data_IF_782301672633
#
_entry.id   IF_782301672633
#
_cell.length_a   1.000
_cell.length_b   1.000
_cell.length_c   1.000
_cell.angle_alpha   90.00
_cell.angle_beta   90.00
_cell.angle_gamma   90.00
#
_symmetry.space_group_name_H-M   'P 1'
#
loop_
_entity.id
_entity.type
_entity.pdbx_description
1 polymer ?
#
# COMPACT_ATOMS: atom_id res chain seq x y z
N UNK A 1 6.04 -4.93 11.59
CA UNK A 1 7.07 -4.95 10.56
C UNK A 1 6.39 -4.89 9.31
N UNK A 2 6.67 -3.67 8.29
CA UNK A 2 7.00 -4.06 7.19
C UNK A 2 7.92 -2.90 6.27
N UNK A 3 9.20 -3.87 6.13
CA UNK A 3 9.94 -2.90 5.24
C UNK A 3 10.79 -3.60 4.08
N UNK A 4 10.39 -4.67 4.10
CA UNK A 4 10.92 -5.27 3.03
C UNK A 4 10.18 -5.32 1.70
N UNK A 5 9.54 -4.15 1.20
CA UNK A 5 9.14 -3.65 -0.14
C UNK A 5 9.81 -2.54 -0.25
N UNK A 6 10.35 -1.76 0.62
CA UNK A 6 10.78 -0.06 1.03
C UNK A 6 12.46 -0.61 -0.30
N UNK A 7 13.25 -1.36 0.43
CA UNK A 7 14.57 -1.82 0.27
C UNK A 7 14.43 -2.75 -2.02
N UNK A 8 13.39 -2.89 -1.97
CA UNK A 8 13.75 -3.51 -3.50
C UNK A 8 13.54 -2.16 -4.35
N UNK A 9 12.73 -1.03 -3.77
CA UNK A 9 12.83 0.26 -4.89
C UNK A 9 13.80 1.28 -4.93
N UNK A 10 14.62 0.79 -4.34
CA UNK A 10 15.85 1.91 -4.21
C UNK A 10 17.19 1.35 -4.84
N UNK A 11 17.15 0.10 -5.80
CA UNK A 11 17.83 -0.64 -6.42
C UNK A 11 17.44 -0.27 -7.89
N UNK A 12 16.29 0.53 -8.33
CA UNK A 12 16.21 1.24 -9.56
C UNK A 12 16.29 2.56 -10.28
N UNK A 13 16.84 3.14 -8.96
CA UNK A 13 16.84 4.64 -9.38
C UNK A 13 18.80 4.37 -10.24
N UNK A 14 18.56 3.39 -10.71
CA UNK A 14 20.20 3.49 -11.67
C UNK A 14 19.76 4.30 -13.04
N UNK A 15 20.18 5.58 -13.33
CA UNK A 15 20.89 6.67 -14.39
C UNK A 15 20.13 6.41 -15.62
N UNK A 16 19.46 7.96 -16.32
CA UNK A 16 18.52 7.62 -17.18
C UNK A 16 19.73 7.75 -18.64
N UNK A 17 20.76 7.20 -18.63
CA UNK A 17 21.96 7.45 -19.73
C UNK A 17 22.34 5.70 -20.66
N UNK A 18 21.84 5.06 -20.13
CA UNK A 18 22.32 3.25 -20.48
C UNK A 18 21.99 3.07 -21.59
N UNK A 19 21.39 3.36 -22.93
CA UNK A 19 21.46 2.70 -23.97
C UNK A 19 22.38 2.65 -25.03
N UNK A 20 23.31 3.77 -24.91
CA UNK A 20 24.54 3.83 -25.89
C UNK A 20 25.57 4.21 -25.28
N UNK A 21 26.51 3.02 -24.61
CA UNK A 21 27.72 2.95 -24.15
C UNK A 21 28.49 1.65 -24.75
N UNK A 22 28.89 1.61 -25.64
CA UNK A 22 29.99 0.72 -25.64
C UNK A 22 31.50 0.95 -24.93
N UNK A 23 31.48 0.23 -23.36
CA UNK A 23 32.96 0.44 -23.33
C UNK A 23 33.91 0.23 -24.39
N UNK A 24 35.07 0.96 -24.84
CA UNK A 24 35.84 0.97 -25.31
C UNK A 24 37.18 1.82 -25.52
N UNK A 25 37.34 1.97 -24.35
CA UNK A 25 38.85 3.38 -24.02
C UNK A 25 39.97 2.64 -24.28
N UNK A 26 40.91 2.94 -25.34
CA UNK A 26 41.97 2.19 -25.26
C UNK A 26 43.22 2.92 -24.36
N UNK A 27 43.61 2.18 -23.59
CA UNK A 27 44.94 2.25 -22.43
C UNK A 27 46.41 1.52 -23.27
N UNK A 28 47.23 2.51 -23.29
CA UNK A 28 48.47 2.26 -24.10
C UNK A 28 48.69 1.23 -23.41
N UNK A 29 49.73 0.62 -24.56
CA UNK A 29 50.40 -0.36 -24.18
C UNK A 29 51.19 -0.63 -23.04
N UNK A 30 51.66 -2.04 -22.65
CA UNK A 30 52.73 -2.94 -22.66
C UNK A 30 52.49 -4.42 -22.35
N UNK A 31 52.44 -5.22 -23.78
CA UNK A 31 52.98 -6.90 -23.47
C UNK A 31 53.29 -7.25 -24.46
N UNK A 32 54.56 -7.55 -24.33
CA UNK A 32 55.59 -8.16 -25.26
C UNK A 32 54.74 -9.55 -25.59
N UNK A 33 54.35 -9.87 -26.38
CA UNK A 33 54.64 -11.53 -26.53
C UNK A 33 54.84 -12.13 -28.13
N UNK A 34 55.94 -12.61 -28.52
CA UNK A 34 56.15 -12.87 -30.25
C UNK A 34 54.59 -13.60 -30.40
N UNK A 35 54.57 -13.76 -31.73
CA UNK A 35 53.78 -14.52 -32.80
C UNK A 35 53.33 -14.42 -33.83
N UNK A 36 53.47 -14.57 -35.17
CA UNK A 36 53.40 -15.31 -36.17
C UNK A 36 52.24 -14.55 -37.10
N UNK A 37 52.26 -14.59 -38.14
CA UNK A 37 51.75 -13.93 -39.60
C UNK A 37 50.21 -15.24 -39.17
N UNK A 38 48.99 -14.08 -40.18
CA UNK A 38 48.34 -14.66 -40.30
C UNK A 38 46.71 -13.83 -40.64
N UNK A 39 46.71 -14.42 -41.92
CA UNK A 39 45.55 -13.02 -42.27
C UNK A 39 44.11 -13.34 -42.24
N UNK A 40 43.55 -12.40 -42.64
CA UNK A 40 42.29 -12.77 -43.53
C UNK A 40 40.82 -12.93 -42.79
N UNK A 41 39.97 -12.02 -42.45
CA UNK A 41 38.76 -12.39 -42.95
C UNK A 41 37.40 -12.12 -41.91
N UNK A 42 36.83 -11.22 -42.14
CA UNK A 42 35.52 -11.77 -41.37
C UNK A 42 34.66 -10.47 -40.37
N UNK A 43 34.55 -9.58 -41.40
CA UNK A 43 34.09 -8.30 -41.32
C UNK A 43 32.59 -8.76 -41.07
N UNK A 44 31.46 -9.61 -40.74
CA UNK A 44 29.85 -9.36 -40.31
C UNK A 44 29.39 -9.87 -38.82
N UNK A 45 30.10 -9.91 -37.58
CA UNK A 45 29.51 -10.57 -36.76
C UNK A 45 28.78 -9.19 -35.91
N UNK A 46 29.63 -7.97 -36.03
CA UNK A 46 28.97 -7.14 -34.69
C UNK A 46 27.32 -6.93 -34.88
N UNK A 47 26.69 -6.99 -36.26
CA UNK A 47 25.19 -6.21 -36.81
C UNK A 47 23.88 -6.94 -35.86
N UNK A 48 24.45 -8.56 -35.82
CA UNK A 48 23.34 -9.30 -35.76
C UNK A 48 22.96 -9.63 -33.97
N UNK A 49 24.08 -9.06 -33.22
CA UNK A 49 24.56 -9.38 -32.01
C UNK A 49 23.55 -8.13 -31.22
N UNK A 50 23.93 -6.87 -31.94
CA UNK A 50 23.16 -5.43 -31.66
C UNK A 50 21.62 -5.69 -31.89
N UNK A 51 21.57 -5.91 -33.48
CA UNK A 51 20.02 -6.49 -33.32
C UNK A 51 19.17 -7.29 -32.18
N UNK A 52 19.92 -8.32 -32.09
CA UNK A 52 18.96 -8.94 -31.20
C UNK A 52 18.93 -8.43 -29.36
N UNK A 53 20.20 -7.62 -29.18
CA UNK A 53 20.12 -6.91 -27.69
C UNK A 53 19.13 -5.82 -27.78
N UNK A 54 18.95 -5.29 -29.00
CA UNK A 54 17.81 -4.02 -28.57
C UNK A 54 16.72 -4.78 -29.21
N UNK A 55 16.28 -5.77 -29.74
CA UNK A 55 15.33 -6.28 -29.45
C UNK A 55 14.56 -7.22 -28.15
N UNK A 56 15.37 -7.71 -27.34
CA UNK A 56 15.18 -8.31 -26.10
C UNK A 56 15.13 -7.25 -25.06
N UNK A 57 15.76 -5.94 -25.01
CA UNK A 57 15.67 -4.65 -24.16
C UNK A 57 14.43 -3.76 -24.09
N UNK A 58 13.68 -4.02 -25.41
CA UNK A 58 12.56 -3.06 -25.87
C UNK A 58 11.29 -4.46 -25.44
N UNK A 59 11.56 -5.66 -25.66
CA UNK A 59 10.97 -6.50 -24.96
C UNK A 59 11.09 -6.26 -23.24
N UNK A 60 11.50 -6.50 -22.86
CA UNK A 60 12.21 -6.16 -21.46
C UNK A 60 11.56 -4.80 -20.84
N UNK A 61 11.38 -4.15 -21.44
CA UNK A 61 11.00 -2.52 -20.89
C UNK A 61 9.19 -2.29 -21.43
N UNK A 62 8.98 -3.39 -22.76
CA UNK A 62 7.34 -3.06 -22.36
C UNK A 62 7.17 -3.91 -21.35
N UNK A 63 7.75 -5.07 -21.19
CA UNK A 63 7.47 -6.45 -20.00
C UNK A 63 7.00 -5.41 -18.77
N UNK A 64 8.51 -4.35 -18.35
CA UNK A 64 8.63 -3.99 -17.28
C UNK A 64 7.47 -2.44 -16.61
N UNK A 65 7.03 -1.54 -17.95
CA UNK A 65 6.14 -1.15 -18.07
C UNK A 65 4.97 -1.66 -17.96
N UNK A 66 4.12 -2.72 -18.61
CA UNK A 66 2.78 -3.28 -18.29
C UNK A 66 3.07 -3.61 -16.29
N UNK A 67 3.86 -4.11 -16.24
CA UNK A 67 3.88 -5.11 -14.94
C UNK A 67 3.93 -3.62 -13.99
N UNK A 68 4.26 -2.79 -13.83
CA UNK A 68 4.22 -1.22 -13.14
C UNK A 68 2.57 -0.81 -13.45
N UNK A 69 2.26 -0.62 -14.44
CA UNK A 69 0.79 -0.30 -14.85
C UNK A 69 -0.04 -0.96 -14.58
N UNK A 70 0.00 -2.30 -14.24
CA UNK A 70 -1.12 -3.25 -12.93
C UNK A 70 -0.55 -3.63 -11.93
N UNK A 71 0.72 -2.95 -11.27
CA UNK A 71 0.52 -2.60 -9.82
C UNK A 71 0.11 -1.58 -9.46
N UNK A 72 -0.06 -0.55 -10.60
CA UNK A 72 -0.25 1.00 -9.51
C UNK A 72 -1.76 0.65 -9.89
N UNK A 73 -2.83 0.18 -10.59
CA UNK A 73 -4.08 0.10 -10.58
C UNK A 73 -4.27 -1.02 -8.98
N UNK A 74 -3.45 -1.93 -8.91
CA UNK A 74 -3.79 -3.01 -7.90
C UNK A 74 -3.75 -2.21 -6.32
N UNK A 75 -3.10 -1.39 -6.10
CA UNK A 75 -2.87 -0.48 -5.27
C UNK A 75 -3.83 0.35 -4.99
N UNK A 76 -3.98 1.31 -6.24
CA UNK A 76 -5.81 1.49 -6.50
C UNK A 76 -6.86 1.60 -5.98
N UNK A 77 -7.01 0.24 -6.12
CA UNK A 77 -8.26 -0.54 -6.18
C UNK A 77 -8.21 -1.22 -4.59
N UNK A 78 -6.66 -1.60 -4.12
CA UNK A 78 -6.35 -1.76 -2.39
C UNK A 78 -6.96 -0.78 -1.73
N UNK A 79 -6.19 0.65 -2.43
CA UNK A 79 -6.59 1.92 -1.15
C UNK A 79 -7.86 1.86 -1.39
N UNK A 80 -8.77 1.88 -2.36
CA UNK A 80 -10.25 2.37 -2.58
C UNK A 80 -11.48 1.09 -1.47
N UNK A 81 -11.01 -0.19 -1.52
CA UNK A 81 -11.63 -0.94 -0.61
C UNK A 81 -11.53 -0.97 0.81
N UNK A 82 -9.50 -0.23 1.44
CA UNK A 82 -9.57 -0.43 2.08
C UNK A 82 -10.07 0.55 3.31
N UNK A 83 -10.33 1.89 2.19
CA UNK A 83 -11.25 3.18 2.85
C UNK A 83 -12.38 2.83 2.73
N UNK A 84 -13.50 2.21 1.98
CA UNK A 84 -14.70 1.43 1.86
C UNK A 84 -14.80 0.76 3.30
N UNK A 85 -13.88 -0.14 3.91
CA UNK A 85 -13.85 -0.72 4.75
C UNK A 85 -14.13 -0.27 6.19
N UNK A 86 -13.12 0.52 6.41
CA UNK A 86 -12.66 1.53 7.37
C UNK A 86 -14.08 3.01 7.59
N UNK A 87 -14.54 2.82 6.06
CA UNK A 87 -15.85 3.85 6.41
C UNK A 87 -17.35 2.94 6.68
N UNK A 88 -17.16 1.64 6.48
CA UNK A 88 -18.31 0.62 6.83
C UNK A 88 -18.13 0.51 8.47
N UNK A 89 -16.54 0.25 8.96
CA UNK A 89 -16.62 0.46 10.26
C UNK A 89 -16.87 1.70 11.69
N UNK A 90 -16.66 2.73 10.80
CA UNK A 90 -17.12 3.82 11.51
C UNK A 90 -18.57 4.28 11.57
N UNK A 91 -19.03 3.70 9.98
CA UNK A 91 -20.45 4.01 9.76
C UNK A 91 -21.21 3.18 11.54
N UNK A 92 -20.78 1.46 11.59
CA UNK A 92 -21.16 0.44 12.84
C UNK A 92 -21.03 1.14 13.92
N UNK A 93 -19.85 1.41 14.09
CA UNK A 93 -19.33 2.38 15.64
C UNK A 93 -20.28 3.39 15.90
N UNK A 94 -20.64 4.18 14.96
CA UNK A 94 -21.35 5.50 15.27
C UNK A 94 -22.68 5.19 15.64
N UNK A 95 -23.40 4.38 14.17
CA UNK A 95 -24.69 3.48 14.86
C UNK A 95 -24.66 2.88 16.58
N UNK A 96 -23.75 2.22 16.81
CA UNK A 96 -23.56 1.40 17.95
C UNK A 96 -23.68 2.43 19.08
N UNK A 97 -23.67 3.44 19.03
CA UNK A 97 -22.72 4.27 19.85
C UNK A 97 -24.47 5.00 20.23
N UNK A 98 -24.75 5.80 18.62
CA UNK A 98 -26.25 6.13 18.89
C UNK A 98 -27.13 5.51 19.60
N UNK A 99 -27.13 4.32 19.57
CA UNK A 99 -28.34 3.04 20.29
C UNK A 99 -27.88 2.89 21.34
N UNK A 100 -26.20 3.08 21.72
CA UNK A 100 -25.73 3.12 23.34
C UNK A 100 -26.71 4.13 24.02
N UNK A 101 -26.26 5.84 23.49
CA UNK A 101 -26.94 6.76 24.31
C UNK A 101 -28.45 6.89 23.99
N UNK A 102 -29.33 6.38 23.12
CA UNK A 102 -30.85 6.59 22.80
C UNK A 102 -31.63 6.09 24.36
N UNK A 103 -32.56 6.61 24.59
CA UNK A 103 -33.00 6.52 25.46
C UNK A 103 -33.76 4.71 25.12
N UNK A 104 -34.03 4.70 24.08
CA UNK A 104 -34.88 3.21 24.01
C UNK A 104 -33.45 2.11 23.47
N UNK A 105 -32.66 1.22 24.49
CA UNK A 105 -31.34 0.79 24.11
C UNK A 105 -31.76 -0.88 24.04
N UNK A 106 -32.23 -0.91 22.44
CA UNK A 106 -32.54 -2.64 22.47
C UNK A 106 -31.18 -3.10 21.94
N UNK A 107 -31.07 -4.23 23.19
CA UNK A 107 -29.56 -5.09 23.42
C UNK A 107 -29.53 -5.59 22.27
N UNK A 108 -30.58 -6.76 21.61
CA UNK A 108 -30.46 -7.37 20.22
C UNK A 108 -29.58 -6.65 19.46
N UNK A 109 -30.40 -5.01 18.95
CA UNK A 109 -29.75 -4.29 17.75
C UNK A 109 -28.05 -3.90 18.15
N UNK A 110 -28.06 -3.82 19.48
CA UNK A 110 -26.47 -3.46 19.72
C UNK A 110 -25.59 -4.62 20.03
N UNK A 111 -25.75 -5.72 19.86
CA UNK A 111 -25.08 -6.94 19.92
C UNK A 111 -24.80 -6.74 18.80
N UNK A 112 -25.67 -7.34 17.64
CA UNK A 112 -25.45 -7.34 16.39
C UNK A 112 -24.83 -6.17 15.56
N UNK A 113 -24.69 -5.08 16.24
CA UNK A 113 -23.80 -4.24 15.53
C UNK A 113 -22.15 -4.97 16.06
N UNK A 114 -22.27 -4.90 17.35
CA UNK A 114 -21.13 -5.31 17.90
C UNK A 114 -20.40 -6.45 17.02
N UNK A 115 -21.30 -7.42 16.68
CA UNK A 115 -21.02 -8.60 15.98
C UNK A 115 -20.26 -8.32 14.50
N UNK A 116 -20.64 -7.27 13.86
CA UNK A 116 -20.63 -7.01 12.49
C UNK A 116 -19.35 -5.87 12.94
N UNK A 117 -19.36 -5.27 13.72
CA UNK A 117 -17.86 -4.35 13.98
C UNK A 117 -16.84 -5.31 14.01
N UNK A 118 -16.92 -6.14 15.20
CA UNK A 118 -15.46 -7.23 15.66
C UNK A 118 -15.17 -7.75 14.29
N UNK A 119 -16.51 -8.43 12.93
CA UNK A 119 -16.15 -8.62 11.67
C UNK A 119 -15.17 -7.78 10.57
N UNK A 120 -15.69 -6.97 10.89
CA UNK A 120 -14.96 -5.72 9.62
C UNK A 120 -13.83 -5.49 10.40
N UNK A 121 -13.24 -5.52 11.87
CA UNK A 121 -12.30 -4.92 12.75
C UNK A 121 -11.21 -6.61 12.07
N UNK A 122 -11.68 -7.27 12.65
CA UNK A 122 -10.52 -8.50 11.85
C UNK A 122 -10.19 -8.88 10.49
N UNK A 123 -10.62 -7.94 9.80
CA UNK A 123 -9.84 -7.65 8.38
C UNK A 123 -8.97 -6.67 8.70
N UNK A 124 -8.39 -6.09 9.60
CA UNK A 124 -7.51 -5.06 9.88
C UNK A 124 -6.40 -5.63 10.82
N UNK A 125 -6.78 -6.71 11.49
CA UNK A 125 -5.93 -7.53 12.68
C UNK A 125 -4.42 -7.39 12.27
N UNK A 126 -3.83 -6.80 11.49
CA UNK A 126 -2.37 -6.31 11.52
C UNK A 126 -2.12 -5.00 11.88
N UNK A 127 -3.10 -3.96 11.98
CA UNK A 127 -2.77 -2.75 11.85
C UNK A 127 -3.84 -2.65 13.56
N UNK A 128 -4.54 -3.66 14.23
CA UNK A 128 -5.24 -3.31 15.58
C UNK A 128 -4.58 -3.95 16.99
N UNK A 129 -3.54 -4.99 16.28
CA UNK A 129 -2.98 -5.60 17.57
C UNK A 129 -2.27 -4.45 18.57
N UNK A 130 -1.79 -3.81 18.09
CA UNK A 130 -1.41 -2.38 19.03
C UNK A 130 -2.06 -1.28 19.48
N UNK A 131 -2.71 -0.80 19.12
CA UNK A 131 -3.80 0.23 19.43
C UNK A 131 -3.89 0.58 21.00
N UNK A 132 -3.61 1.83 21.15
CA UNK A 132 -3.81 2.23 22.52
C UNK A 132 -4.96 2.08 23.02
N UNK A 133 -5.83 2.39 22.31
CA UNK A 133 -7.47 2.00 22.79
C UNK A 133 -7.84 0.23 22.05
N UNK A 134 -8.40 -0.80 22.70
CA UNK A 134 -8.65 -1.71 21.77
C UNK A 134 -10.13 -1.84 21.38
N UNK A 135 -10.50 -2.38 20.50
CA UNK A 135 -11.97 -2.22 20.16
C UNK A 135 -12.94 -2.69 21.32
N UNK A 136 -12.56 -3.60 22.28
CA UNK A 136 -13.03 -4.42 23.18
C UNK A 136 -13.43 -2.94 24.52
N UNK A 137 -12.07 -2.50 24.75
CA UNK A 137 -12.42 -1.43 25.49
C UNK A 137 -13.52 -0.10 25.44
N UNK A 138 -13.61 0.03 23.62
CA UNK A 138 -14.48 0.86 23.11
C UNK A 138 -15.89 0.46 23.15
N UNK A 139 -16.30 -1.13 22.79
CA UNK A 139 -17.04 -1.84 23.15
C UNK A 139 -18.13 -2.04 24.87
N UNK A 140 -16.97 -1.78 26.05
CA UNK A 140 -17.13 -2.10 27.18
C UNK A 140 -17.07 -0.72 28.01
N UNK A 141 -16.47 0.04 27.62
CA UNK A 141 -16.50 1.61 28.13
C UNK A 141 -16.48 3.06 27.98
N UNK A 142 -16.64 2.85 26.35
CA UNK A 142 -17.34 4.12 25.93
C UNK A 142 -18.58 4.41 26.03
N UNK A 143 -18.75 5.54 27.05
CA UNK A 143 -19.74 5.81 27.98
C UNK A 143 -20.59 7.18 27.47
N UNK A 144 -19.49 7.71 26.76
CA UNK A 144 -19.25 9.36 26.39
C UNK A 144 -20.88 9.29 25.23
N UNK A 145 -22.34 10.40 25.63
CA UNK A 145 -22.67 10.76 24.76
C UNK A 145 -22.59 12.52 24.37
N UNK A 146 -22.98 12.48 23.29
CA UNK A 146 -23.14 14.16 22.96
C UNK A 146 -24.37 14.74 23.36
N UNK A 147 -24.14 15.97 23.22
CA UNK A 147 -25.15 16.92 23.55
C UNK A 147 -26.57 16.28 22.23
N UNK A 148 -27.89 15.62 23.04
CA UNK A 148 -28.85 15.75 21.97
C UNK A 148 -29.34 16.80 21.37
N UNK A 149 -29.30 17.95 22.18
CA UNK A 149 -29.90 19.36 21.57
C UNK A 149 -29.13 19.58 19.92
N UNK A 150 -27.94 18.81 19.68
CA UNK A 150 -26.76 19.29 18.77
C UNK A 150 -27.33 18.45 17.83
N UNK A 151 -27.52 16.90 18.06
CA UNK A 151 -28.35 15.95 17.23
C UNK A 151 -29.65 16.04 16.34
N UNK A 152 -30.26 17.05 17.54
CA UNK A 152 -31.29 17.58 16.84
C UNK A 152 -31.51 18.67 15.69
N UNK A 153 -30.33 19.03 15.36
CA UNK A 153 -30.76 20.50 14.73
C UNK A 153 -29.61 19.78 14.05
N UNK A 154 -28.84 19.16 13.88
CA UNK A 154 -27.36 18.70 12.95
C UNK A 154 -28.00 17.60 12.22
N UNK A 155 -28.99 16.58 12.72
CA UNK A 155 -28.54 15.30 12.10
C UNK A 155 -27.39 14.45 12.64
N UNK A 156 -26.57 15.05 12.95
CA UNK A 156 -25.09 14.40 13.03
C UNK A 156 -25.19 13.42 14.74
N UNK A 157 -24.68 12.37 14.28
CA UNK A 157 -24.45 11.56 15.26
C UNK A 157 -23.10 11.28 16.49
N UNK A 158 -21.99 11.77 15.36
CA UNK A 158 -20.82 12.04 15.47
C UNK A 158 -20.30 12.37 17.19
N UNK A 159 -21.08 13.27 17.58
CA UNK A 159 -21.03 13.96 18.71
C UNK A 159 -20.90 12.87 20.14
N UNK A 160 -20.92 10.89 19.83
CA UNK A 160 -21.03 9.98 20.50
C UNK A 160 -19.51 9.35 20.47
N UNK A 161 -19.12 8.79 21.84
CA UNK A 161 -18.49 8.05 21.68
C UNK A 161 -16.97 8.63 21.76
N UNK A 162 -16.30 8.95 23.11
CA UNK A 162 -14.57 9.57 22.38
C UNK A 162 -13.86 8.29 22.68
N UNK A 163 -14.14 7.13 22.97
CA UNK A 163 -12.99 6.09 23.01
C UNK A 163 -12.95 5.13 21.66
N UNK A 164 -14.30 5.43 21.14
CA UNK A 164 -14.43 5.20 19.48
C UNK A 164 -13.75 6.03 18.64
N UNK A 165 -13.93 7.53 19.12
CA UNK A 165 -13.02 8.44 17.85
C UNK A 165 -11.86 8.11 18.06
N UNK A 166 -10.97 7.84 18.86
CA UNK A 166 -9.77 7.70 19.32
C UNK A 166 -9.24 6.55 18.80
N UNK A 167 -9.94 5.12 19.02
CA UNK A 167 -9.48 4.15 18.64
C UNK A 167 -9.54 4.14 16.79
N UNK A 168 -10.38 4.40 16.30
CA UNK A 168 -10.85 5.09 14.49
C UNK A 168 -9.97 5.61 14.02
N UNK A 169 -9.38 6.52 14.93
CA UNK A 169 -8.14 7.71 14.06
C UNK A 169 -6.64 7.11 14.36
N UNK A 170 -6.40 6.03 15.61
CA UNK A 170 -5.35 5.30 15.50
C UNK A 170 -5.19 4.56 14.55
N UNK A 171 -6.52 3.47 14.36
CA UNK A 171 -6.55 2.49 13.04
C UNK A 171 -6.52 3.14 12.06
N UNK A 172 -6.88 4.28 11.51
CA UNK A 172 -6.36 5.46 10.25
C UNK A 172 -5.38 5.57 9.53
N UNK A 173 -4.40 6.08 11.04
CA UNK A 173 -3.16 6.27 10.85
C UNK A 173 -2.56 4.95 10.69
N UNK A 174 -2.79 4.26 10.87
CA UNK A 174 -2.03 2.87 10.96
C UNK A 174 -2.48 2.32 9.61
N UNK A 175 -3.50 2.65 9.03
CA UNK A 175 -3.79 1.63 7.36
C UNK A 175 -3.41 2.79 6.64
N UNK A 176 -3.33 4.18 6.37
CA UNK A 176 -2.35 4.75 5.31
C UNK A 176 -1.06 5.05 5.53
N UNK A 177 -0.60 4.35 6.40
CA UNK A 177 1.08 4.57 6.79
C UNK A 177 1.79 3.40 6.02
#
# INVERSE_FOLDING_TARGET
>A
MPDSISSLAKDLDGDPGGCLHSPYHPQRANMNMEGGEGGGGGGGGWLAAGVTAAVLCWQIHNLKTKTTAVEVKIREHSDFITDSKLKELEDLLVERQHIYCSNVKPKSRREQLEDQIRKIDSEFKPHTDNLRVSLNKVLTKDDHCGSEFLFLMTGDKRGNGKLMWEYLNELKMRVKQ
#
